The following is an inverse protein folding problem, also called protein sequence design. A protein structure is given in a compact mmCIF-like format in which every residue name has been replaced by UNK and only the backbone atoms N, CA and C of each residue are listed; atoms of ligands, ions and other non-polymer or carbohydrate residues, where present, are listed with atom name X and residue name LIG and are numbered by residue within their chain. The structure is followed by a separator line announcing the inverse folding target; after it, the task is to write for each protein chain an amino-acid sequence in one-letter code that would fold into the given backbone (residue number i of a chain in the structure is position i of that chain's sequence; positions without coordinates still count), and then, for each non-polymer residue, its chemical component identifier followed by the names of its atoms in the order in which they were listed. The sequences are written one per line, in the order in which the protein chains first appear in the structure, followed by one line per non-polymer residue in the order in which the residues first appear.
data_IF_371807106177
#
_entry.id   IF_371807106177
#
_cell.length_a   1.000
_cell.length_b   1.000
_cell.length_c   1.000
_cell.angle_alpha   90.00
_cell.angle_beta   90.00
_cell.angle_gamma   90.00
#
_symmetry.space_group_name_H-M   'P 1'
#
loop_
_entity.id
_entity.type
_entity.pdbx_description
1 polymer ?
#
# COMPACT_ATOMS: atom_id res chain seq x y z
N UNK A 1 -2.88 -0.52 27.87
CA UNK A 1 -1.65 0.82 28.45
C UNK A 1 -1.74 1.48 26.71
N UNK A 2 -1.90 3.04 27.91
CA UNK A 2 -1.67 3.57 26.80
C UNK A 2 -0.41 4.24 26.48
N UNK A 3 -0.61 4.14 24.80
CA UNK A 3 0.70 4.02 23.93
C UNK A 3 1.42 5.70 24.14
N UNK A 4 2.57 5.20 24.09
CA UNK A 4 3.65 6.52 24.75
C UNK A 4 3.63 6.97 22.97
N UNK A 5 3.46 8.32 23.30
CA UNK A 5 3.42 9.08 21.82
C UNK A 5 4.47 9.59 21.02
N UNK A 6 5.00 8.97 19.77
CA UNK A 6 5.43 9.29 19.52
C UNK A 6 6.29 10.61 19.03
N UNK A 7 8.00 10.69 19.12
CA UNK A 7 8.10 11.74 19.23
C UNK A 7 8.69 12.67 17.94
N UNK A 8 8.88 13.70 17.08
CA UNK A 8 8.58 14.36 15.85
C UNK A 8 9.95 13.60 15.02
N UNK A 9 10.95 12.74 15.71
CA UNK A 9 12.10 12.03 15.16
C UNK A 9 11.64 10.71 14.80
N UNK A 10 11.03 10.12 15.62
CA UNK A 10 10.40 9.09 15.62
C UNK A 10 9.23 8.77 14.48
N UNK A 11 8.30 9.93 14.20
CA UNK A 11 7.41 10.43 13.50
C UNK A 11 8.31 10.36 12.12
N UNK A 12 9.14 10.90 11.83
CA UNK A 12 9.87 11.23 10.96
C UNK A 12 10.67 9.91 9.79
N UNK A 13 11.20 9.07 10.84
CA UNK A 13 12.17 8.00 11.21
C UNK A 13 10.96 6.64 10.25
N UNK A 14 9.83 7.01 10.73
CA UNK A 14 8.52 5.96 10.18
C UNK A 14 8.31 6.40 9.14
N UNK A 15 8.11 7.36 8.64
CA UNK A 15 8.08 8.02 7.20
C UNK A 15 9.20 7.81 6.12
N UNK A 16 9.83 7.61 7.06
CA UNK A 16 11.61 7.06 6.12
C UNK A 16 11.39 5.83 5.45
N UNK A 17 10.79 5.00 6.68
CA UNK A 17 10.78 3.54 6.39
C UNK A 17 9.86 3.32 5.50
N UNK A 18 8.48 3.54 5.56
CA UNK A 18 7.40 4.26 4.83
C UNK A 18 7.53 4.45 3.22
N UNK A 19 8.06 5.13 2.77
CA UNK A 19 8.33 5.61 1.45
C UNK A 19 9.84 4.91 1.03
N UNK A 20 10.23 3.72 1.44
CA UNK A 20 11.05 2.48 0.92
C UNK A 20 12.85 2.73 1.55
N UNK A 21 12.93 4.01 2.15
CA UNK A 21 13.96 4.15 3.23
C UNK A 21 14.42 2.72 3.46
N UNK A 22 15.99 1.93 3.89
CA UNK A 22 16.67 1.36 4.62
C UNK A 22 16.98 1.97 6.46
N UNK A 23 16.50 1.27 6.69
CA UNK A 23 16.38 1.63 8.21
C UNK A 23 17.52 2.66 8.61
N UNK A 24 18.50 2.53 7.65
CA UNK A 24 19.76 3.34 7.99
C UNK A 24 19.58 4.81 7.35
N UNK A 25 19.28 4.56 6.65
CA UNK A 25 18.72 6.27 5.58
C UNK A 25 17.80 6.64 6.36
N UNK A 26 16.43 5.80 6.78
CA UNK A 26 15.36 6.07 7.39
C UNK A 26 16.03 7.07 8.96
N UNK A 27 17.04 6.63 9.52
CA UNK A 27 17.49 6.82 10.83
C UNK A 27 18.02 8.16 10.79
N UNK A 28 19.20 8.56 9.47
CA UNK A 28 19.82 9.63 9.14
C UNK A 28 19.28 10.35 9.07
N UNK A 29 17.86 10.59 7.58
CA UNK A 29 17.07 11.43 7.30
C UNK A 29 16.01 12.01 8.50
N UNK A 30 15.71 11.19 9.56
CA UNK A 30 15.41 11.31 10.46
C UNK A 30 15.71 12.48 11.71
N UNK A 31 17.03 12.51 11.44
CA UNK A 31 17.80 13.95 12.10
C UNK A 31 18.94 13.07 13.37
N UNK A 32 18.89 11.79 13.25
CA UNK A 32 19.42 10.82 14.64
C UNK A 32 20.88 11.35 14.24
N UNK A 33 22.01 11.39 15.43
CA UNK A 33 23.54 11.40 15.43
C UNK A 33 23.80 10.53 14.60
N UNK A 34 24.70 11.17 13.57
CA UNK A 34 25.47 10.00 12.34
C UNK A 34 26.71 10.77 12.25
N UNK A 35 26.83 11.86 12.20
CA UNK A 35 28.41 12.00 11.72
C UNK A 35 29.32 11.72 12.52
N UNK A 36 30.62 11.16 11.99
CA UNK A 36 31.77 9.93 12.56
C UNK A 36 31.17 8.68 13.15
N UNK A 37 30.27 8.65 12.81
CA UNK A 37 29.57 7.34 13.52
C UNK A 37 30.14 6.15 12.42
N UNK A 38 30.15 4.99 12.44
CA UNK A 38 30.89 3.51 11.54
C UNK A 38 29.54 3.80 11.48
N UNK A 39 29.50 2.45 10.27
CA UNK A 39 27.67 2.37 9.61
C UNK A 39 27.59 1.26 10.46
N UNK A 40 28.49 0.18 10.81
CA UNK A 40 27.59 -1.08 12.06
C UNK A 40 26.73 -0.86 13.20
N UNK A 41 27.75 0.79 13.72
CA UNK A 41 26.59 1.85 14.82
C UNK A 41 25.95 2.09 13.97
N UNK A 42 25.35 2.63 13.11
CA UNK A 42 23.85 3.29 12.43
C UNK A 42 23.20 2.33 12.75
N UNK A 43 23.89 1.09 11.63
CA UNK A 43 22.31 0.08 11.76
C UNK A 43 21.95 -0.44 13.09
N UNK A 44 23.15 -0.58 14.00
CA UNK A 44 22.42 -1.13 15.63
C UNK A 44 21.52 -0.17 15.94
N UNK A 45 21.98 1.63 15.68
CA UNK A 45 20.82 2.01 16.63
C UNK A 45 20.01 2.29 15.35
N UNK A 46 19.64 1.89 14.01
CA UNK A 46 18.30 2.16 13.34
C UNK A 46 17.65 0.50 13.91
N UNK A 47 18.49 -0.13 13.78
CA UNK A 47 17.79 -1.62 14.15
C UNK A 47 17.04 -0.88 15.65
N UNK A 48 17.77 -0.97 16.86
CA UNK A 48 17.13 -0.35 17.43
C UNK A 48 15.71 0.04 17.72
N UNK A 49 15.64 1.48 17.25
CA UNK A 49 15.24 2.32 16.80
C UNK A 49 13.57 1.49 15.71
N UNK A 50 14.09 0.58 15.27
CA UNK A 50 12.94 -0.10 14.62
C UNK A 50 12.18 -1.39 15.68
N UNK A 51 12.69 -1.79 16.38
CA UNK A 51 12.61 -2.42 17.85
C UNK A 51 11.27 -1.86 18.43
N UNK A 52 11.21 -0.69 18.64
CA UNK A 52 10.48 -0.07 19.74
C UNK A 52 9.02 0.13 19.40
N UNK A 53 8.32 -0.57 20.19
CA UNK A 53 6.96 -1.18 20.15
C UNK A 53 5.65 0.51 19.25
N UNK A 54 5.78 1.38 19.97
CA UNK A 54 5.69 2.89 19.65
C UNK A 54 5.96 2.77 18.11
N UNK A 55 6.98 2.56 17.45
CA UNK A 55 7.25 2.86 16.35
C UNK A 55 6.97 1.24 15.66
N UNK A 56 7.05 0.20 15.77
CA UNK A 56 6.31 -0.60 15.21
C UNK A 56 4.41 -0.18 14.89
N UNK A 57 4.39 0.15 15.89
CA UNK A 57 2.87 0.62 16.01
C UNK A 57 2.04 1.30 14.70
N UNK A 58 2.94 2.33 14.53
CA UNK A 58 2.88 3.49 13.59
C UNK A 58 3.13 2.88 12.41
N UNK A 59 4.51 2.08 12.27
CA UNK A 59 4.63 1.80 10.89
C UNK A 59 3.63 1.02 10.23
N UNK A 60 2.78 -0.28 10.99
CA UNK A 60 1.94 -1.18 10.38
C UNK A 60 0.83 0.09 10.51
N UNK A 61 0.37 0.86 11.22
CA UNK A 61 -0.57 1.56 10.93
C UNK A 61 -0.64 2.71 9.86
N UNK A 62 0.62 2.83 9.34
CA UNK A 62 0.78 3.89 7.87
C UNK A 62 0.60 2.73 6.97
N UNK A 63 1.47 1.38 6.89
CA UNK A 63 1.13 0.40 5.64
C UNK A 63 -0.65 0.31 5.47
N UNK A 64 -1.22 0.01 6.98
CA UNK A 64 -2.30 0.07 6.94
C UNK A 64 -3.55 0.82 6.13
N UNK A 65 -3.30 2.13 6.23
CA UNK A 65 -3.68 3.28 5.74
C UNK A 65 -3.28 3.60 4.16
N UNK A 66 -2.11 3.21 3.79
CA UNK A 66 -1.71 3.07 2.46
C UNK A 66 -2.40 1.87 1.83
N UNK A 67 -2.32 0.49 2.40
CA UNK A 67 -3.44 -0.24 1.74
C UNK A 67 -4.53 -0.19 1.70
N UNK A 68 -4.91 0.56 2.77
CA UNK A 68 -6.88 0.52 2.09
C UNK A 68 -6.79 1.81 1.16
N UNK A 69 -5.94 3.10 1.42
CA UNK A 69 -5.83 3.91 0.60
C UNK A 69 -5.55 2.71 -0.85
N UNK A 70 -4.74 2.41 -1.12
CA UNK A 70 -4.71 1.90 -2.43
C UNK A 70 -5.90 0.88 -3.32
N UNK A 71 -6.20 -0.08 -2.23
CA UNK A 71 -7.96 -0.33 -2.36
C UNK A 71 -9.14 0.46 -2.60
N UNK A 72 -9.02 1.53 -2.20
CA UNK A 72 -9.78 2.57 -2.63
C UNK A 72 -10.06 3.00 -3.85
N UNK A 73 -8.61 3.34 -4.15
CA UNK A 73 -8.24 3.94 -5.71
C UNK A 73 -8.20 2.64 -6.78
N UNK A 74 -7.66 1.84 -6.26
CA UNK A 74 -8.42 0.65 -7.24
C UNK A 74 -9.41 0.43 -7.58
N UNK A 75 -10.84 0.15 -6.24
CA UNK A 75 -12.33 0.44 -6.30
C UNK A 75 -12.49 1.32 -7.48
N UNK A 76 -12.10 2.56 -7.23
CA UNK A 76 -12.29 3.69 -8.00
C UNK A 76 -11.91 3.80 -9.52
N UNK A 77 -10.99 3.19 -9.91
CA UNK A 77 -10.45 2.83 -11.13
C UNK A 77 -11.18 1.67 -12.00
N UNK A 78 -12.00 0.76 -10.96
CA UNK A 78 -12.55 -0.71 -11.54
C UNK A 78 -14.04 -0.09 -11.54
N UNK A 79 -15.05 0.90 -11.15
CA UNK A 79 -15.94 1.60 -11.52
C UNK A 79 -15.69 2.68 -12.43
N UNK A 80 -14.85 3.19 -12.69
CA UNK A 80 -14.79 4.30 -13.80
C UNK A 80 -14.07 3.54 -14.99
N UNK A 81 -14.05 2.14 -15.02
CA UNK A 81 -13.71 1.42 -16.23
C UNK A 81 -15.33 0.73 -16.49
N UNK A 82 -15.78 0.35 -15.43
CA UNK A 82 -17.31 -0.34 -15.67
C UNK A 82 -18.15 1.12 -16.51
N UNK A 83 -18.08 1.52 -16.39
CA UNK A 83 -18.88 3.11 -16.21
C UNK A 83 -18.63 3.69 -17.90
N UNK A 84 -17.10 3.25 -18.49
CA UNK A 84 -16.97 3.60 -19.76
C UNK A 84 -17.25 2.54 -20.35
N UNK A 85 -17.02 1.23 -19.65
CA UNK A 85 -17.28 -0.35 -20.75
C UNK A 85 -18.76 0.24 -21.16
N UNK A 86 -20.22 0.19 -19.91
CA UNK A 86 -21.42 0.78 -20.04
C UNK A 86 -21.75 1.57 -20.99
N UNK A 87 -20.87 2.63 -21.16
CA UNK A 87 -21.27 3.99 -22.08
C UNK A 87 -20.65 3.49 -23.61
N UNK A 88 -19.61 3.13 -23.76
CA UNK A 88 -19.57 2.49 -24.96
C UNK A 88 -20.29 1.29 -26.01
N UNK A 89 -21.57 0.80 -24.75
CA UNK A 89 -21.97 -0.46 -24.89
C UNK A 89 -23.64 0.38 -25.57
N UNK A 90 -23.78 1.53 -25.03
CA UNK A 90 -24.92 1.98 -24.93
C UNK A 90 -24.53 3.00 -26.40
N UNK A 91 -23.82 3.57 -26.73
CA UNK A 91 -23.40 4.35 -27.79
C UNK A 91 -23.99 3.65 -28.79
N UNK A 92 -22.83 2.47 -29.07
CA UNK A 92 -22.83 1.62 -30.43
C UNK A 92 -24.31 0.96 -30.45
N UNK A 93 -25.40 0.90 -29.21
CA UNK A 93 -26.52 0.05 -29.28
C UNK A 93 -27.83 1.34 -29.72
N UNK A 94 -27.37 2.59 -29.25
CA UNK A 94 -28.28 3.99 -29.29
C UNK A 94 -27.69 4.78 -30.77
N UNK A 95 -26.85 5.20 -30.11
CA UNK A 95 -26.21 6.59 -31.23
C UNK A 95 -25.97 6.37 -32.57
N UNK A 96 -25.38 5.25 -32.55
CA UNK A 96 -24.51 4.19 -33.53
C UNK A 96 -25.27 3.41 -34.23
N UNK A 97 -26.42 3.32 -33.65
CA UNK A 97 -27.31 2.30 -34.63
C UNK A 97 -26.97 0.65 -34.84
N UNK A 98 -25.91 0.32 -33.87
CA UNK A 98 -25.47 -1.16 -33.87
C UNK A 98 -24.31 -0.95 -34.79
N UNK A 99 -23.51 0.14 -35.48
CA UNK A 99 -22.70 0.65 -35.73
C UNK A 99 -21.04 0.84 -34.59
N UNK A 100 -19.91 -0.15 -34.96
CA UNK A 100 -19.31 0.49 -34.18
C UNK A 100 -17.97 1.44 -34.11
N UNK A 101 -17.65 2.95 -33.88
CA UNK A 101 -17.16 3.91 -34.27
C UNK A 101 -16.00 3.07 -33.63
N UNK A 102 -14.88 3.38 -34.53
CA UNK A 102 -13.44 3.62 -33.86
C UNK A 102 -13.03 3.87 -32.29
N UNK A 103 -13.55 5.20 -31.98
CA UNK A 103 -13.39 6.00 -30.75
C UNK A 103 -14.16 4.94 -29.74
N UNK A 104 -14.90 4.67 -30.06
CA UNK A 104 -16.24 3.63 -29.38
C UNK A 104 -15.18 2.27 -28.70
N UNK A 105 -15.36 1.41 -29.93
CA UNK A 105 -14.41 0.36 -30.03
C UNK A 105 -13.19 0.12 -28.85
N UNK A 106 -12.30 1.61 -29.18
CA UNK A 106 -11.11 1.69 -28.00
C UNK A 106 -11.73 2.31 -27.21
N UNK A 107 -12.56 3.04 -26.40
CA UNK A 107 -12.78 2.99 -25.15
C UNK A 107 -13.36 1.72 -24.56
N UNK A 108 -13.86 1.13 -25.67
CA UNK A 108 -13.93 -0.75 -25.21
C UNK A 108 -13.12 -1.16 -24.70
N UNK A 109 -12.68 -1.51 -25.42
CA UNK A 109 -11.27 -2.85 -25.90
C UNK A 109 -10.22 -2.51 -24.88
N UNK A 110 -10.20 -0.99 -24.75
CA UNK A 110 -9.03 -0.37 -23.58
C UNK A 110 -9.69 -0.68 -22.24
N UNK A 111 -10.89 -0.57 -22.10
CA UNK A 111 -11.57 -0.69 -20.38
C UNK A 111 -11.15 -2.19 -20.10
N UNK A 112 -12.08 -3.09 -20.85
CA UNK A 112 -11.63 -4.60 -20.86
C UNK A 112 -10.72 -5.18 -20.70
N UNK A 113 -9.16 -4.49 -21.48
CA UNK A 113 -7.66 -4.70 -21.06
C UNK A 113 -7.55 -3.98 -20.19
N UNK A 114 -7.84 -3.24 -18.63
CA UNK A 114 -7.37 -2.29 -17.98
C UNK A 114 -8.03 -3.44 -16.98
N UNK A 115 -9.55 -4.23 -16.93
CA UNK A 115 -10.06 -4.94 -16.04
C UNK A 115 -9.37 -6.19 -16.13
N UNK A 116 -9.06 -6.99 -16.88
CA UNK A 116 -8.42 -8.03 -17.26
C UNK A 116 -7.19 -7.93 -16.62
N UNK A 117 -6.48 -6.95 -16.61
CA UNK A 117 -5.02 -6.91 -15.99
C UNK A 117 -5.30 -6.93 -14.68
N UNK A 118 -6.04 -5.77 -14.33
CA UNK A 118 -6.42 -5.70 -12.68
C UNK A 118 -6.84 -7.02 -11.78
N UNK A 119 -7.69 -7.87 -12.67
CA UNK A 119 -8.04 -9.15 -12.28
C UNK A 119 -6.82 -9.88 -12.51
N UNK A 120 -6.50 -10.16 -12.63
CA UNK A 120 -4.61 -10.40 -13.03
C UNK A 120 -3.69 -10.89 -12.60
N UNK A 121 -3.61 -9.49 -12.03
CA UNK A 121 -2.55 -8.97 -11.03
C UNK A 121 -2.95 -9.33 -9.90
N UNK A 122 -4.34 -9.37 -9.49
CA UNK A 122 -5.08 -9.49 -7.71
C UNK A 122 -6.62 -10.38 -8.09
N UNK A 123 -6.08 -11.75 -8.54
CA UNK A 123 -7.30 -12.64 -8.67
C UNK A 123 -7.61 -12.41 -6.99
N UNK A 124 -9.63 -12.85 -7.36
CA UNK A 124 -10.07 -12.49 -5.48
C UNK A 124 -9.27 -13.53 -4.69
N UNK A 125 -9.13 -14.83 -4.70
CA UNK A 125 -8.63 -15.77 -3.73
C UNK A 125 -7.12 -14.93 -3.57
N UNK A 126 -6.36 -14.46 -4.06
CA UNK A 126 -4.98 -13.84 -3.32
C UNK A 126 -5.31 -12.88 -2.55
N UNK A 127 -6.56 -12.09 -2.80
CA UNK A 127 -7.01 -10.45 -2.00
C UNK A 127 -7.39 -11.62 -0.39
N UNK A 128 -8.28 -12.23 -0.72
CA UNK A 128 -7.98 -13.44 0.91
C UNK A 128 -6.95 -13.75 1.42
N UNK A 129 -6.52 -14.51 0.48
CA UNK A 129 -4.59 -14.87 1.41
C UNK A 129 -3.82 -13.79 1.59
N UNK A 130 -3.98 -12.52 1.06
CA UNK A 130 -2.78 -11.75 1.51
C UNK A 130 -3.40 -10.99 3.00
N UNK A 131 -4.77 -10.91 3.67
CA UNK A 131 -5.55 -10.73 4.68
C UNK A 131 -5.42 -11.19 5.43
N UNK A 132 -5.41 -12.94 5.39
CA UNK A 132 -5.13 -14.25 6.01
C UNK A 132 -3.47 -14.29 6.87
N UNK A 133 -2.51 -13.60 5.61
CA UNK A 133 -1.13 -13.67 6.01
C UNK A 133 -0.83 -12.68 6.87
N UNK A 134 -1.66 -11.94 6.82
CA UNK A 134 -1.52 -10.58 7.51
C UNK A 134 -2.34 -10.68 9.40
N UNK A 135 -3.10 -11.31 9.11
CA UNK A 135 -3.80 -11.99 10.52
C UNK A 135 -2.62 -12.64 11.18
N UNK A 136 -2.13 -13.38 11.00
CA UNK A 136 -1.30 -14.41 11.29
C UNK A 136 -0.03 -13.83 11.84
N UNK A 137 0.34 -12.32 11.38
CA UNK A 137 1.55 -12.02 11.60
C UNK A 137 1.72 -11.18 12.53
N UNK A 138 0.31 -10.95 13.37
CA UNK A 138 0.17 -10.18 14.43
C UNK A 138 -0.24 -11.10 15.18
N UNK A 139 -0.40 -12.35 15.13
CA UNK A 139 -1.33 -13.14 15.63
C UNK A 139 -0.71 -13.84 16.73
N UNK A 140 1.15 -14.26 17.07
CA UNK A 140 1.88 -15.09 17.47
C UNK A 140 3.02 -13.64 17.98
N UNK A 141 2.62 -13.21 19.44
CA UNK A 141 3.59 -13.00 20.03
C UNK A 141 3.10 -13.65 21.40
N UNK A 142 3.17 -14.33 21.82
CA UNK A 142 3.45 -15.40 22.98
C UNK A 142 4.33 -14.73 23.95
N UNK A 143 3.22 -14.02 24.51
CA UNK A 143 3.94 -13.51 26.02
C UNK A 143 4.48 -14.83 27.13
N UNK A 144 5.44 -15.92 26.16
CA UNK A 144 6.25 -16.67 27.49
C UNK A 144 7.31 -16.20 28.12
N UNK A 145 6.43 -15.59 29.14
CA UNK A 145 7.10 -14.74 30.45
C UNK A 145 7.24 -16.42 31.38
N UNK A 146 8.42 -16.31 31.56
CA UNK A 146 9.35 -17.38 32.87
C UNK A 146 10.00 -16.60 33.35
#
# INVERSE_FOLDING_TARGET
MPGRKLTSKQERFVQGLVSGLTQRQAFIKAGYTSKGKSGDYLDNEAWKKTQLPQVRARYKELMEEHKNKALWTREEAINSLKWLHDQAIRSIQGEDEGYVRKGTSDALINAIQELNKLEDLYPAEKIEQTNRNIELDIGEWDDDDD
#
